data_IF_287143290215
#
_entry.id   IF_287143290215
#
_cell.length_a   1.000
_cell.length_b   1.000
_cell.length_c   1.000
_cell.angle_alpha   90.00
_cell.angle_beta   90.00
_cell.angle_gamma   90.00
#
_symmetry.space_group_name_H-M   'P 1'
#
loop_
_entity.id
_entity.type
_entity.pdbx_description
1 polymer ?
#
# COMPACT_ATOMS: atom_id res chain seq x y z
N UNK A 1 5.92 -3.01 -13.50
CA UNK A 1 6.40 -3.46 -11.93
C UNK A 1 7.89 -2.95 -11.88
N UNK A 2 8.21 -2.28 -12.81
CA UNK A 2 9.83 -1.64 -12.66
C UNK A 2 10.46 -1.00 -12.06
N UNK A 3 9.66 0.03 -11.32
CA UNK A 3 9.76 0.95 -10.54
C UNK A 3 10.17 -0.10 -8.88
N UNK A 4 8.81 -1.04 -9.01
CA UNK A 4 9.62 -1.87 -7.85
C UNK A 4 10.14 -2.32 -7.34
N UNK A 5 10.91 -3.32 -8.36
CA UNK A 5 12.04 -4.50 -9.20
C UNK A 5 13.23 -2.94 -8.71
N UNK A 6 12.98 -2.26 -9.18
CA UNK A 6 14.26 -1.12 -8.92
C UNK A 6 14.25 -0.58 -7.37
N UNK A 7 13.43 -0.67 -6.29
CA UNK A 7 13.47 -0.53 -4.92
C UNK A 7 13.88 -1.34 -4.36
N UNK A 8 13.57 -2.69 -4.74
CA UNK A 8 13.93 -4.10 -4.29
C UNK A 8 15.22 -4.12 -4.43
N UNK A 9 16.10 -3.38 -5.32
CA UNK A 9 17.46 -3.91 -5.69
C UNK A 9 18.12 -3.13 -4.88
N UNK A 10 17.47 -1.66 -4.71
CA UNK A 10 18.12 -0.76 -4.47
C UNK A 10 18.38 -0.66 -2.37
N UNK A 11 17.57 -2.00 -2.04
CA UNK A 11 17.04 -2.32 -1.25
C UNK A 11 16.57 -1.20 -0.09
N UNK A 12 16.09 -0.58 -1.01
CA UNK A 12 14.61 0.57 -0.23
C UNK A 12 13.77 -0.14 0.35
N UNK A 13 13.59 0.39 1.38
CA UNK A 13 12.12 -0.13 2.48
C UNK A 13 11.27 0.48 1.34
N UNK A 14 9.39 0.24 1.07
CA UNK A 14 8.38 0.85 0.74
C UNK A 14 7.18 0.02 1.09
N UNK A 15 5.91 1.13 1.17
CA UNK A 15 4.99 0.55 1.77
C UNK A 15 3.92 0.98 0.47
N UNK A 16 2.85 0.10 0.18
CA UNK A 16 2.32 0.84 -0.79
C UNK A 16 0.85 0.68 -0.46
N UNK A 17 0.35 1.71 -0.94
CA UNK A 17 -1.22 2.74 -0.54
C UNK A 17 -1.94 2.57 -1.91
N UNK A 18 -3.41 1.58 -1.94
CA UNK A 18 -3.97 2.18 -2.83
C UNK A 18 -5.16 3.19 -2.48
N UNK A 19 -4.62 4.28 -3.31
CA UNK A 19 -5.85 5.56 -3.30
C UNK A 19 -6.89 5.81 -4.11
N UNK A 20 -7.71 6.23 -3.78
CA UNK A 20 -9.33 6.68 -4.93
C UNK A 20 -10.29 5.33 -4.18
N UNK A 21 -10.06 4.85 -2.78
CA UNK A 21 -11.03 3.50 -2.40
C UNK A 21 -12.65 3.92 -2.44
N UNK A 22 -12.86 5.23 -2.56
CA UNK A 22 -14.41 5.80 -2.90
C UNK A 22 -14.75 5.27 -4.63
N UNK A 23 -13.83 5.09 -5.61
CA UNK A 23 -14.23 5.11 -6.61
C UNK A 23 -14.47 3.59 -6.86
N UNK A 24 -14.43 2.62 -6.30
CA UNK A 24 -14.23 1.34 -6.69
C UNK A 24 -15.55 0.97 -5.48
N UNK A 25 -16.03 -0.32 -6.39
CA UNK A 25 -16.87 -1.27 -5.52
C UNK A 25 -16.12 -2.13 -3.96
N UNK A 26 -17.03 -2.45 -3.32
CA UNK A 26 -15.96 -2.74 -1.44
C UNK A 26 -15.49 -4.16 -2.34
N UNK A 27 -16.27 -4.79 -2.93
CA UNK A 27 -15.93 -6.59 -3.26
C UNK A 27 -14.90 -6.46 -4.09
N UNK A 28 -14.67 -5.16 -5.30
CA UNK A 28 -13.47 -5.36 -6.23
C UNK A 28 -12.34 -4.82 -5.54
N UNK A 29 -12.34 -4.15 -4.73
CA UNK A 29 -11.56 -3.38 -3.64
C UNK A 29 -10.85 -4.31 -2.74
N UNK A 30 -11.60 -4.93 -1.94
CA UNK A 30 -11.12 -6.20 -1.57
C UNK A 30 -10.36 -7.05 -2.19
N UNK A 31 -10.75 -7.04 -3.10
CA UNK A 31 -9.89 -8.57 -4.10
C UNK A 31 -8.33 -7.69 -4.91
N UNK A 32 -8.67 -6.75 -4.90
CA UNK A 32 -7.45 -5.74 -5.37
C UNK A 32 -6.37 -5.59 -4.25
N UNK A 33 -6.63 -5.46 -3.32
CA UNK A 33 -5.97 -5.43 -2.18
C UNK A 33 -5.35 -6.44 -1.69
N UNK A 34 -6.20 -7.68 -1.75
CA UNK A 34 -6.03 -9.34 -1.44
C UNK A 34 -4.58 -9.58 -2.26
N UNK A 35 -4.72 -9.00 -4.21
CA UNK A 35 -3.92 -9.71 -4.80
C UNK A 35 -2.54 -8.58 -4.57
N UNK A 36 -2.56 -7.50 -4.36
CA UNK A 36 -1.23 -6.56 -4.05
C UNK A 36 -0.52 -6.68 -2.58
N UNK A 37 -1.61 -6.98 -2.04
CA UNK A 37 -0.64 -8.11 -0.50
C UNK A 37 0.40 -9.55 -1.20
N UNK A 38 -0.60 -10.15 -1.51
CA UNK A 38 -0.18 -11.36 -1.88
C UNK A 38 1.26 -11.09 -2.79
N UNK A 39 1.14 -9.93 -3.72
CA UNK A 39 2.62 -9.53 -4.58
C UNK A 39 3.05 -8.88 -3.72
N UNK A 40 2.82 -7.97 -3.14
CA UNK A 40 4.30 -7.10 -1.74
C UNK A 40 4.76 -8.71 -0.93
N UNK A 41 3.94 -9.28 -0.86
CA UNK A 41 4.30 -10.50 0.12
C UNK A 41 6.21 -10.96 -0.27
N UNK A 42 5.68 -11.02 -2.01
CA UNK A 42 7.35 -11.91 -2.79
C UNK A 42 8.02 -10.78 -2.75
N UNK A 43 8.42 -10.14 -2.03
CA UNK A 43 8.95 -8.80 -2.36
C UNK A 43 9.79 -8.25 -1.09
N UNK A 44 11.24 -8.52 -0.93
CA UNK A 44 11.55 -8.37 0.78
C UNK A 44 11.92 -6.90 1.17
N UNK A 45 11.93 -5.79 -0.07
CA UNK A 45 12.09 -4.52 0.70
C UNK A 45 10.51 -4.13 0.55
N UNK A 46 9.08 -4.63 0.11
CA UNK A 46 8.15 -4.23 0.64
C UNK A 46 7.32 -4.57 1.39
N UNK A 47 6.75 -3.81 2.67
CA UNK A 47 6.08 -3.78 3.39
C UNK A 47 5.00 -4.59 3.46
N UNK A 48 4.55 -5.48 4.28
CA UNK A 48 3.54 -6.98 3.70
C UNK A 48 1.87 -6.38 4.02
N UNK A 49 1.94 -4.78 4.70
CA UNK A 49 0.38 -4.46 4.66
C UNK A 49 0.27 -3.17 3.73
N UNK A 50 -0.65 -3.41 3.16
CA UNK A 50 -1.15 -2.41 2.47
C UNK A 50 -2.50 -1.59 2.93
N UNK A 51 -2.27 -0.68 2.85
CA UNK A 51 -3.00 1.16 3.72
C UNK A 51 -4.16 1.21 1.96
N UNK A 52 -5.22 1.42 2.38
CA UNK A 52 -6.57 1.45 1.39
C UNK A 52 -7.01 3.24 1.80
N UNK A 53 -7.01 3.82 0.91
CA UNK A 53 -7.17 5.80 1.22
C UNK A 53 -8.56 5.94 0.23
N UNK A 54 -9.24 6.85 0.89
CA UNK A 54 -9.59 7.76 -0.08
C UNK A 54 -9.57 9.03 0.35
N UNK A 55 -9.05 10.39 -0.48
CA UNK A 55 -8.36 11.37 -0.28
C UNK A 55 -9.77 12.26 -0.06
N UNK A 56 -10.68 11.74 -0.59
CA UNK A 56 -12.27 12.94 -0.59
C UNK A 56 -13.09 12.26 0.51
N UNK A 57 -12.98 10.86 0.97
CA UNK A 57 -13.65 10.52 1.92
C UNK A 57 -13.08 10.60 3.14
N UNK A 58 -11.86 11.01 3.11
CA UNK A 58 -10.92 10.96 4.50
C UNK A 58 -10.63 9.32 5.05
N UNK A 59 -11.00 8.61 4.41
CA UNK A 59 -10.79 7.31 4.81
C UNK A 59 -9.59 6.64 4.65
N UNK A 60 -9.20 6.16 5.73
CA UNK A 60 -7.67 5.42 5.60
C UNK A 60 -6.45 6.49 5.85
N UNK A 61 -6.97 7.39 6.04
CA UNK A 61 -5.79 8.59 6.26
C UNK A 61 -5.15 9.07 7.68
N UNK A 62 -5.77 8.22 8.50
CA UNK A 62 -5.42 8.55 10.03
C UNK A 62 -4.09 7.28 9.87
N UNK A 63 -4.33 5.99 9.36
CA UNK A 63 -3.69 4.53 9.58
C UNK A 63 -2.21 4.86 8.40
N UNK A 64 -2.54 5.83 7.26
CA UNK A 64 -0.93 6.21 6.31
C UNK A 64 -0.47 7.25 7.19
N UNK A 65 -0.83 8.16 8.02
CA UNK A 65 -0.04 9.20 8.76
C UNK A 65 0.70 8.71 9.78
N UNK A 66 -0.33 7.61 10.72
CA UNK A 66 0.61 6.61 11.52
C UNK A 66 1.58 5.92 11.06
N UNK A 67 1.57 5.27 10.08
CA UNK A 67 2.56 4.31 9.37
C UNK A 67 3.61 5.20 9.01
N UNK A 68 3.68 6.41 8.41
CA UNK A 68 4.38 7.53 8.08
C UNK A 68 5.54 7.79 9.41
N UNK A 69 4.87 7.93 10.33
CA UNK A 69 5.42 7.72 11.76
C UNK A 69 6.44 6.64 12.47
N UNK A 70 5.28 5.60 11.96
CA UNK A 70 6.63 4.62 12.06
C UNK A 70 7.31 3.89 11.30
N UNK A 71 7.38 4.45 9.98
CA UNK A 71 8.52 4.45 8.94
C UNK A 71 9.52 5.11 9.02
N UNK A 72 9.75 6.43 10.24
CA UNK A 72 10.87 7.40 10.34
C UNK A 72 11.37 6.97 11.59
N UNK A 73 10.64 6.17 12.61
CA UNK A 73 10.96 6.15 14.07
C UNK A 73 12.16 4.95 13.90
#
# INVERSE_FOLDING_TARGET
REILEMLDSAAVSYRIVLTKADKIKASVLAEMTRQTAEEARKRAAAHPDIIVTSSEKGMGIPELRAAVLEAIG
#
